data_IF_183868547581
#
_entry.id   IF_183868547581
#
_cell.length_a   1.000
_cell.length_b   1.000
_cell.length_c   1.000
_cell.angle_alpha   90.00
_cell.angle_beta   90.00
_cell.angle_gamma   90.00
#
_symmetry.space_group_name_H-M   'P 1'
#
loop_
_entity.id
_entity.type
_entity.pdbx_description
1 polymer ?
#
# COMPACT_ATOMS: atom_id res chain seq x y z
N UNK A 1 19.96 -23.84 4.10
CA UNK A 1 18.77 -23.03 3.90
C UNK A 1 18.90 -21.71 3.22
N UNK A 2 17.83 -21.46 2.31
CA UNK A 2 17.45 -20.25 1.56
C UNK A 2 16.92 -19.68 2.86
N UNK A 3 17.71 -18.07 2.55
CA UNK A 3 16.99 -16.80 3.11
C UNK A 3 16.18 -16.41 2.81
N UNK A 4 15.33 -17.02 2.07
CA UNK A 4 14.11 -16.83 1.63
C UNK A 4 12.68 -17.73 2.14
N UNK A 5 13.47 -18.93 2.39
CA UNK A 5 12.87 -19.95 2.30
C UNK A 5 10.99 -19.77 2.78
N UNK A 6 11.09 -18.77 4.11
CA UNK A 6 9.61 -19.22 4.47
C UNK A 6 9.13 -17.80 3.46
N UNK A 7 9.27 -16.49 3.05
CA UNK A 7 9.17 -15.71 2.55
C UNK A 7 8.62 -15.49 0.72
N UNK A 8 9.59 -16.56 0.10
CA UNK A 8 9.79 -16.52 -1.26
C UNK A 8 8.32 -16.76 -1.82
N UNK A 9 7.55 -17.88 -1.21
CA UNK A 9 6.24 -17.96 -1.96
C UNK A 9 5.04 -17.11 -1.76
N UNK A 10 5.21 -15.86 -1.09
CA UNK A 10 4.35 -14.87 -0.70
C UNK A 10 4.49 -14.16 -1.52
N UNK A 11 5.25 -13.41 -2.54
CA UNK A 11 5.56 -12.68 -3.15
C UNK A 11 4.22 -12.88 -4.42
N UNK A 12 3.75 -11.97 -4.52
CA UNK A 12 2.11 -12.00 -5.03
C UNK A 12 2.70 -11.07 -6.10
N UNK A 13 1.61 -11.07 -7.25
CA UNK A 13 1.90 -10.47 -8.91
C UNK A 13 0.94 -9.41 -8.08
N UNK A 14 1.30 -8.05 -8.15
CA UNK A 14 0.48 -6.60 -8.36
C UNK A 14 0.16 -5.86 -9.09
N UNK A 15 -0.55 -5.23 -9.89
CA UNK A 15 -1.14 -4.47 -10.76
C UNK A 15 -0.01 -3.19 -10.34
N UNK A 16 0.40 -2.65 -11.41
CA UNK A 16 1.38 -1.31 -10.34
C UNK A 16 0.64 -0.06 -11.28
N UNK A 17 0.43 1.01 -10.22
CA UNK A 17 -0.09 1.97 -10.65
C UNK A 17 0.99 2.95 -11.07
N UNK A 18 0.71 4.18 -12.00
CA UNK A 18 1.85 4.96 -12.42
C UNK A 18 0.99 6.26 -11.46
N UNK A 19 2.50 6.92 -11.78
CA UNK A 19 1.94 8.47 -10.51
C UNK A 19 0.90 9.03 -11.72
N UNK A 20 0.89 9.20 -12.80
CA UNK A 20 -0.22 10.08 -13.40
C UNK A 20 -1.44 9.36 -13.35
N UNK A 21 -1.65 8.12 -13.05
CA UNK A 21 -3.21 7.55 -12.75
C UNK A 21 -3.77 8.31 -12.77
N UNK A 22 -5.23 8.72 -12.61
CA UNK A 22 -6.27 9.56 -11.88
C UNK A 22 -6.89 8.30 -10.52
N UNK A 23 -6.77 9.33 -9.68
CA UNK A 23 -7.27 8.33 -8.25
C UNK A 23 -8.60 7.73 -8.70
N UNK A 24 -9.49 8.10 -9.53
CA UNK A 24 -10.74 6.71 -9.53
C UNK A 24 -10.37 5.39 -10.02
N UNK A 25 -9.17 5.79 -11.20
CA UNK A 25 -8.82 4.54 -11.73
C UNK A 25 -7.81 3.67 -10.87
N UNK A 26 -7.00 4.45 -10.43
CA UNK A 26 -6.70 4.23 -9.36
C UNK A 26 -6.80 3.09 -8.05
N UNK A 27 -8.50 3.83 -7.66
CA UNK A 27 -8.83 3.06 -6.83
C UNK A 27 -9.90 1.88 -7.07
N UNK A 28 -9.72 2.18 -8.47
CA UNK A 28 -10.89 0.88 -9.24
C UNK A 28 -9.69 -0.49 -9.08
N UNK A 29 -8.33 -0.01 -9.59
CA UNK A 29 -7.33 -1.14 -9.73
C UNK A 29 -7.05 -2.09 -8.39
N UNK A 30 -7.10 -1.10 -7.02
CA UNK A 30 -7.27 -1.34 -5.75
C UNK A 30 -7.86 -1.97 -5.44
N UNK A 31 -9.91 -2.32 -5.35
CA UNK A 31 -10.23 -2.68 -5.36
C UNK A 31 -10.71 -4.46 -5.94
N UNK A 32 -10.10 -4.36 -7.51
CA UNK A 32 -10.18 -5.10 -8.07
C UNK A 32 -8.82 -6.18 -7.27
N UNK A 33 -7.63 -5.69 -7.25
CA UNK A 33 -6.64 -6.40 -6.78
C UNK A 33 -7.13 -7.33 -5.55
N UNK A 34 -7.76 -7.27 -4.44
CA UNK A 34 -7.74 -8.11 -3.25
C UNK A 34 -6.59 -7.56 -2.18
N UNK A 35 -5.51 -6.72 -2.59
CA UNK A 35 -5.01 -6.13 -1.75
C UNK A 35 -4.77 -4.83 -1.28
N UNK A 36 -4.49 -4.90 -0.01
CA UNK A 36 -4.59 -3.21 0.68
C UNK A 36 -3.90 -2.56 0.24
N UNK A 37 -2.86 -2.23 -0.58
CA UNK A 37 -1.97 -1.25 -1.06
C UNK A 37 -1.39 -1.82 -2.32
N UNK A 38 -0.86 -0.70 -3.41
CA UNK A 38 -0.32 -1.20 -4.91
C UNK A 38 0.91 -0.17 -5.28
N UNK A 39 1.57 -0.80 -5.52
CA UNK A 39 3.05 0.15 -5.90
C UNK A 39 2.74 1.12 -6.78
N UNK A 40 3.34 2.42 -6.30
CA UNK A 40 3.43 3.50 -7.45
C UNK A 40 4.46 3.45 -8.63
N UNK A 41 4.68 3.45 -9.29
CA UNK A 41 6.07 3.66 -10.71
C UNK A 41 5.70 4.92 -11.06
N UNK A 42 7.24 4.85 -11.66
CA UNK A 42 7.08 6.72 -12.78
C UNK A 42 6.84 6.23 -14.10
N UNK A 43 7.29 6.97 -14.85
CA UNK A 43 7.62 6.75 -16.21
C UNK A 43 8.62 6.28 -16.25
N UNK A 44 9.92 5.92 -15.25
CA UNK A 44 10.95 4.97 -15.86
C UNK A 44 10.70 3.30 -14.90
N UNK A 45 9.47 3.23 -14.75
CA UNK A 45 9.14 1.82 -13.88
C UNK A 45 9.93 1.82 -12.63
N UNK A 46 9.93 2.91 -11.72
CA UNK A 46 10.77 3.19 -10.55
C UNK A 46 9.68 3.35 -9.71
N UNK A 47 9.70 2.66 -8.39
CA UNK A 47 8.81 2.91 -7.31
C UNK A 47 9.08 4.19 -6.88
N UNK A 48 8.34 4.95 -6.51
CA UNK A 48 8.03 6.01 -6.36
C UNK A 48 7.21 5.90 -4.95
N UNK A 49 5.97 5.23 -4.48
CA UNK A 49 5.34 5.02 -3.36
C UNK A 49 4.36 3.45 -3.44
N UNK A 50 3.77 4.30 -2.23
CA UNK A 50 2.24 3.09 -2.12
C UNK A 50 0.88 4.05 -2.51
N UNK A 51 0.54 3.60 -2.88
CA UNK A 51 -1.32 3.77 -3.03
C UNK A 51 -2.12 3.05 -1.91
N UNK A 52 -2.61 3.08 -1.22
CA UNK A 52 -3.86 1.86 -0.36
C UNK A 52 -4.75 2.55 0.31
N UNK A 53 -5.40 1.84 1.30
CA UNK A 53 -6.29 2.27 1.54
C UNK A 53 -6.56 3.33 2.43
N UNK A 54 -4.99 3.49 3.55
CA UNK A 54 -4.96 4.98 3.91
C UNK A 54 -4.88 5.89 3.24
N UNK A 55 -4.48 6.08 1.93
CA UNK A 55 -3.62 7.28 0.84
C UNK A 55 -5.35 7.07 0.28
N UNK A 56 -6.33 6.67 -0.01
CA UNK A 56 -7.66 6.87 -0.39
C UNK A 56 -8.20 7.65 0.60
N UNK A 57 -8.28 7.16 1.70
CA UNK A 57 -9.23 7.74 2.79
C UNK A 57 -8.32 9.16 2.98
N UNK A 58 -7.33 9.55 3.21
CA UNK A 58 -6.61 11.23 3.31
C UNK A 58 -7.17 11.54 1.83
N UNK A 59 -6.95 10.82 0.69
CA UNK A 59 -7.85 12.24 -0.25
C UNK A 59 -9.42 12.61 -0.35
N UNK A 60 -9.92 11.28 0.54
CA UNK A 60 -11.48 11.70 0.53
C UNK A 60 -11.16 12.57 1.94
N UNK A 61 -10.73 12.46 2.93
CA UNK A 61 -10.86 12.94 4.29
C UNK A 61 -9.50 13.93 4.30
N UNK A 62 -9.17 14.56 3.84
CA UNK A 62 -7.86 15.53 4.07
C UNK A 62 -7.88 16.02 5.64
N UNK A 63 -7.61 17.56 6.10
CA UNK A 63 -7.42 18.01 6.98
C UNK A 63 -8.59 18.25 7.96
N UNK A 64 -9.95 17.82 6.39
CA UNK A 64 -11.26 18.01 6.93
C UNK A 64 -11.46 17.26 8.19
N UNK A 65 -11.01 16.39 8.67
CA UNK A 65 -11.64 15.22 10.09
C UNK A 65 -11.08 16.11 11.08
N UNK A 66 -10.23 16.94 11.13
CA UNK A 66 -9.67 17.73 12.38
C UNK A 66 -10.51 18.92 12.09
N UNK A 67 -11.23 19.53 11.24
CA UNK A 67 -12.33 20.47 11.44
C UNK A 67 -13.68 20.30 12.18
N UNK A 68 -14.06 18.65 11.99
CA UNK A 68 -14.77 17.68 12.30
C UNK A 68 -15.16 17.86 13.73
N UNK A 69 -13.74 17.31 14.58
CA UNK A 69 -13.24 17.04 15.89
C UNK A 69 -13.76 18.13 16.38
N UNK A 70 -12.85 19.37 16.14
CA UNK A 70 -13.14 20.40 16.73
C UNK A 70 -14.51 21.44 16.79
N UNK A 71 -15.24 20.88 15.54
CA UNK A 71 -16.90 21.67 15.37
C UNK A 71 -17.66 20.92 15.95
N UNK A 72 -17.24 19.63 16.15
CA UNK A 72 -18.75 18.60 17.05
C UNK A 72 -19.32 18.69 15.75
N UNK A 73 -19.00 18.36 14.65
CA UNK A 73 -19.45 17.66 13.27
C UNK A 73 -19.29 16.37 13.41
N UNK A 74 -19.22 15.55 14.01
CA UNK A 74 -19.06 14.18 14.21
C UNK A 74 -20.35 13.47 13.08
N UNK A 75 -21.11 14.00 13.00
CA UNK A 75 -22.47 13.32 12.22
C UNK A 75 -22.40 13.52 11.12
N UNK A 76 -21.37 14.14 10.05
CA UNK A 76 -21.37 14.00 9.01
C UNK A 76 -21.15 13.03 8.25
N UNK A 77 -22.03 12.73 7.18
CA UNK A 77 -21.80 11.49 6.79
C UNK A 77 -20.87 11.55 5.67
N UNK A 78 -20.59 10.11 5.27
CA UNK A 78 -19.66 9.96 4.09
C UNK A 78 -19.87 10.31 2.66
N UNK A 79 -21.11 10.85 2.75
CA UNK A 79 -21.87 11.12 1.32
C UNK A 79 -21.17 12.51 1.15
N UNK A 80 -21.04 13.49 2.35
CA UNK A 80 -21.08 14.92 2.18
C UNK A 80 -19.65 14.55 1.98
N UNK A 81 -18.12 14.55 2.26
CA UNK A 81 -17.28 14.07 2.54
C UNK A 81 -16.90 14.07 1.05
N UNK A 82 -17.14 12.49 0.61
CA UNK A 82 -17.52 12.29 -0.97
C UNK A 82 -17.56 13.43 -1.79
N UNK A 83 -18.49 14.02 -1.60
CA UNK A 83 -19.35 15.34 -2.33
C UNK A 83 -18.17 16.47 -2.47
N UNK A 84 -18.09 16.68 -1.01
CA UNK A 84 -16.94 18.08 -1.07
C UNK A 84 -15.52 17.11 -2.02
N UNK A 85 -15.13 16.26 -1.95
CA UNK A 85 -13.51 16.52 -2.74
C UNK A 85 -13.95 15.21 -3.39
N UNK A 86 -14.92 15.24 -4.73
CA UNK A 86 -15.27 14.96 -5.47
C UNK A 86 -14.16 15.36 -7.15
N UNK A 87 -13.48 16.29 -6.92
CA UNK A 87 -12.89 16.38 -7.91
C UNK A 87 -11.79 15.75 -7.58
N UNK A 88 -11.02 15.00 -6.15
CA UNK A 88 -10.31 14.31 -6.43
C UNK A 88 -10.07 12.97 -7.07
N UNK A 89 -11.19 12.66 -7.20
CA UNK A 89 -10.95 11.83 -8.45
C UNK A 89 -10.59 11.89 -9.76
N UNK A 90 -10.48 12.99 -10.26
CA UNK A 90 -9.70 12.77 -11.26
C UNK A 90 -8.49 13.72 -11.14
N UNK A 91 -7.64 13.56 -10.14
CA UNK A 91 -6.27 14.11 -10.04
C UNK A 91 -5.28 13.07 -9.62
N UNK A 92 -4.26 13.13 -10.54
CA UNK A 92 -3.33 12.24 -10.69
C UNK A 92 -2.67 11.55 -9.37
N UNK A 93 -2.63 10.28 -8.96
CA UNK A 93 -2.35 9.38 -7.65
C UNK A 93 -1.26 10.41 -6.67
N UNK A 94 -0.26 10.50 -7.73
CA UNK A 94 0.86 11.25 -7.41
C UNK A 94 0.55 12.18 -6.14
N UNK A 95 -0.63 12.57 -6.18
CA UNK A 95 -0.40 13.41 -5.33
C UNK A 95 -0.98 12.88 -3.78
N UNK A 96 -1.53 11.85 -3.81
CA UNK A 96 -1.61 11.38 -2.43
C UNK A 96 -0.64 9.86 -1.63
N UNK A 97 0.30 9.22 -2.59
CA UNK A 97 0.70 8.33 -2.95
C UNK A 97 1.48 8.76 -1.46
N UNK A 98 1.58 7.65 -0.72
CA UNK A 98 2.76 7.35 0.56
C UNK A 98 4.40 7.16 -0.45
N UNK A 99 5.10 8.19 -0.27
CA UNK A 99 6.62 8.39 -0.46
C UNK A 99 7.59 8.04 0.45
N UNK A 100 6.86 7.73 1.52
CA UNK A 100 7.84 7.23 2.71
C UNK A 100 7.69 5.77 2.98
N UNK A 101 7.79 5.04 1.66
CA UNK A 101 7.61 3.63 1.43
C UNK A 101 9.13 3.30 1.69
N UNK A 102 9.04 1.31 2.38
CA UNK A 102 10.01 0.90 2.50
C UNK A 102 9.90 -0.57 1.31
N UNK A 103 10.68 -0.65 0.88
CA UNK A 103 10.73 -2.09 -0.33
C UNK A 103 11.88 -2.66 0.16
N UNK A 104 11.91 -4.33 -0.27
CA UNK A 104 13.02 -5.08 -0.36
C UNK A 104 13.78 -5.79 -1.49
N UNK A 105 15.03 -5.71 -1.72
CA UNK A 105 15.17 -6.52 -2.69
C UNK A 105 14.72 -7.57 -3.37
N UNK A 106 15.05 -8.63 -4.46
CA UNK A 106 14.45 -10.05 -4.85
C UNK A 106 15.33 -10.68 -3.75
N UNK A 107 15.93 -10.40 -3.74
CA UNK A 107 17.37 -11.75 -2.45
C UNK A 107 17.41 -11.29 -0.89
N UNK A 108 15.78 -10.67 -0.68
CA UNK A 108 15.84 -10.37 0.75
C UNK A 108 15.60 -11.85 1.89
N UNK A 109 16.05 -11.69 2.70
CA UNK A 109 16.14 -12.18 4.32
C UNK A 109 14.60 -12.16 4.71
N UNK A 110 14.24 -13.37 5.82
CA UNK A 110 13.44 -13.53 6.21
C UNK A 110 13.32 -12.26 7.43
N UNK A 111 14.39 -12.73 7.93
CA UNK A 111 14.97 -11.85 9.17
C UNK A 111 14.59 -10.24 8.47
N UNK A 112 14.83 -9.77 7.17
CA UNK A 112 14.43 -8.39 7.22
C UNK A 112 13.10 -8.00 7.06
N UNK A 113 12.53 -9.04 6.40
CA UNK A 113 10.89 -8.50 6.07
C UNK A 113 10.34 -8.68 7.50
N UNK A 114 10.60 -9.06 8.69
CA UNK A 114 10.47 -9.75 9.76
C UNK A 114 10.19 -8.43 10.50
N UNK A 115 11.29 -7.90 10.39
CA UNK A 115 11.89 -6.32 11.05
C UNK A 115 11.16 -5.57 10.21
N UNK A 116 10.76 -5.36 9.18
CA UNK A 116 10.37 -4.26 8.58
C UNK A 116 9.02 -4.14 8.73
N UNK A 117 8.46 -5.51 9.23
CA UNK A 117 6.77 -4.93 9.26
C UNK A 117 6.45 -5.37 10.86
N UNK A 118 8.21 -5.56 12.04
CA UNK A 118 7.80 -5.27 13.10
C UNK A 118 8.30 -3.86 13.28
N UNK A 119 8.58 -2.33 12.43
CA UNK A 119 9.32 -0.84 12.93
C UNK A 119 8.67 -0.09 12.01
N UNK A 120 7.30 -1.02 10.71
CA UNK A 120 7.03 -0.31 9.67
C UNK A 120 5.12 -0.18 10.31
N UNK A 121 4.32 0.96 10.10
CA UNK A 121 2.98 0.52 10.02
C UNK A 121 2.62 0.23 8.29
N UNK A 122 3.23 -0.59 7.66
CA UNK A 122 2.82 -1.23 6.31
C UNK A 122 2.14 -2.44 6.61
N UNK A 123 1.44 -2.28 5.24
CA UNK A 123 0.71 -3.75 5.08
C UNK A 123 1.16 -4.62 3.86
N UNK A 124 1.68 -3.95 3.15
CA UNK A 124 2.40 -4.68 1.74
C UNK A 124 3.72 -4.24 1.39
N UNK A 125 4.31 -5.12 1.32
CA UNK A 125 5.84 -4.60 1.30
C UNK A 125 6.42 -5.08 -0.39
N UNK A 126 7.11 -3.69 -1.14
CA UNK A 126 7.15 -3.94 -2.82
C UNK A 126 8.45 -4.53 -2.53
N UNK A 127 8.63 -5.78 -4.04
CA UNK A 127 9.96 -6.48 -3.64
C UNK A 127 10.28 -5.69 -5.15
N UNK A 128 11.87 -5.37 -5.17
CA UNK A 128 12.25 -5.05 -6.33
C UNK A 128 13.50 -5.70 -6.40
N UNK A 129 13.46 -5.45 -8.11
CA UNK A 129 14.67 -6.27 -8.63
C UNK A 129 15.22 -5.02 -9.82
N UNK A 130 16.72 -4.84 -9.40
CA UNK A 130 17.44 -3.77 -10.65
C UNK A 130 16.60 -2.60 -10.49
N UNK A 131 15.72 -2.10 -9.60
CA UNK A 131 14.85 -0.59 -9.58
C UNK A 131 13.75 -1.07 -9.91
N UNK A 132 13.22 -2.54 -10.44
CA UNK A 132 11.70 -2.54 -10.93
C UNK A 132 11.07 -3.53 -9.98
N UNK A 133 10.00 -2.96 -9.91
CA UNK A 133 9.41 -3.60 -9.06
C UNK A 133 8.62 -5.32 -9.25
N UNK A 134 9.10 -6.27 -8.87
CA UNK A 134 8.68 -7.51 -9.32
C UNK A 134 7.44 -8.36 -8.80
N UNK A 135 6.65 -7.30 -7.33
CA UNK A 135 5.70 -7.94 -6.23
C UNK A 135 5.63 -7.45 -5.57
N UNK A 136 4.72 -7.95 -4.42
CA UNK A 136 4.57 -7.42 -3.03
C UNK A 136 4.25 -8.97 -2.23
N UNK A 137 4.72 -8.21 -0.84
CA UNK A 137 4.39 -8.96 0.43
C UNK A 137 3.56 -8.61 1.29
N UNK A 138 2.44 -9.64 1.13
CA UNK A 138 1.97 -8.49 2.41
C UNK A 138 2.05 -9.05 3.56
N UNK A 139 1.78 -8.39 4.65
CA UNK A 139 2.13 -8.50 5.94
C UNK A 139 1.40 -9.90 6.76
N UNK A 140 0.10 -9.88 6.38
CA UNK A 140 -0.45 -11.12 6.29
C UNK A 140 -0.33 -12.70 5.86
N UNK A 141 0.13 -12.34 4.86
CA UNK A 141 0.66 -13.90 4.21
C UNK A 141 2.15 -13.82 5.04
N UNK A 142 2.88 -13.07 5.03
CA UNK A 142 4.36 -13.44 5.70
C UNK A 142 3.53 -13.80 7.17
N UNK A 143 2.71 -13.55 8.05
CA UNK A 143 2.47 -13.77 9.59
C UNK A 143 1.80 -15.68 9.02
N UNK A 144 0.90 -15.23 8.46
CA UNK A 144 1.00 -17.06 7.95
C UNK A 144 1.36 -18.10 8.29
N UNK A 145 2.36 -16.97 7.20
CA UNK A 145 3.42 -18.18 6.72
C UNK A 145 4.54 -18.95 7.98
N UNK A 146 4.87 -17.85 9.03
CA UNK A 146 5.50 -17.44 10.02
C UNK A 146 4.93 -18.59 11.01
N UNK A 147 3.31 -17.79 11.22
CA UNK A 147 2.98 -19.01 12.04
C UNK A 147 2.66 -20.50 12.02
N UNK A 148 2.41 -20.52 10.80
CA UNK A 148 1.98 -22.04 10.67
C UNK A 148 3.62 -23.02 10.98
N UNK A 149 4.73 -22.40 10.31
CA UNK A 149 6.13 -23.11 10.78
C UNK A 149 6.40 -23.17 12.28
N UNK A 150 5.58 -22.32 12.88
CA UNK A 150 5.97 -22.20 14.60
C UNK A 150 5.31 -23.02 14.93
N UNK A 151 3.79 -23.11 14.37
CA UNK A 151 2.48 -24.40 15.39
C UNK A 151 3.44 -25.91 14.61
N UNK A 152 3.94 -25.85 13.73
CA UNK A 152 4.53 -27.23 13.29
C UNK A 152 5.60 -27.67 13.95
N UNK A 153 6.53 -26.58 14.11
CA UNK A 153 7.94 -26.80 14.85
C UNK A 153 7.90 -27.40 16.62
#
# INVERSE_FOLDING_TARGET
MSPREVSEPLIRDAPLLRSGDIVVEATKALLASDLPALPVVDERERLVGIFGEREFLGAVFPGYLKELKYAGFVKRSLEDALEKRSNSRNEPVREYVNTEHVDVGADYSDAEVAEIFLHHRVLVLPVTKDGSVVGVITRSDFFRSVAERFLAS
#
